data_IF_330334724501
#
_entry.id   IF_330334724501
#
_cell.length_a   1.000
_cell.length_b   1.000
_cell.length_c   1.000
_cell.angle_alpha   90.00
_cell.angle_beta   90.00
_cell.angle_gamma   90.00
#
_symmetry.space_group_name_H-M   'P 1'
#
loop_
_entity.id
_entity.type
_entity.pdbx_description
1 polymer ?
#
# COMPACT_ATOMS: atom_id res chain seq x y z
N UNK A 1 16.32 17.56 1.60
CA UNK A 1 15.42 17.03 0.67
C UNK A 1 15.19 15.62 0.44
N UNK A 2 14.39 15.09 0.72
CA UNK A 2 14.94 13.33 0.38
C UNK A 2 14.47 13.06 -1.31
N UNK A 3 15.41 11.96 -1.86
CA UNK A 3 15.84 11.98 -3.14
C UNK A 3 14.28 11.79 -3.40
N UNK A 4 14.50 10.92 -5.17
CA UNK A 4 12.73 10.74 -5.21
C UNK A 4 13.45 9.12 -5.07
N UNK A 5 14.72 8.44 -4.84
CA UNK A 5 14.29 6.96 -4.59
C UNK A 5 13.99 6.42 -3.06
N UNK A 6 14.40 7.82 -2.60
CA UNK A 6 14.23 7.30 -0.83
C UNK A 6 12.81 7.48 -0.70
N UNK A 7 12.10 8.53 -1.48
CA UNK A 7 10.29 8.57 -1.21
C UNK A 7 10.07 7.48 -1.80
N UNK A 8 10.13 6.66 -3.19
CA UNK A 8 9.78 5.28 -3.57
C UNK A 8 9.95 4.19 -2.42
N UNK A 9 11.44 3.92 -2.36
CA UNK A 9 11.75 3.00 -0.91
C UNK A 9 10.54 2.95 0.16
N UNK A 10 10.31 4.75 0.77
CA UNK A 10 9.50 4.45 1.89
C UNK A 10 8.16 4.10 1.68
N UNK A 11 7.48 4.87 -0.04
CA UNK A 11 6.26 4.46 0.08
C UNK A 11 6.14 3.03 -0.50
N UNK A 12 7.17 2.21 -0.97
CA UNK A 12 7.41 0.57 -1.20
C UNK A 12 7.34 -0.02 0.28
N UNK A 13 8.03 0.39 1.52
CA UNK A 13 7.80 -0.72 2.43
C UNK A 13 6.39 0.26 3.04
N UNK A 14 5.76 1.01 3.50
CA UNK A 14 4.26 1.51 3.57
C UNK A 14 3.21 0.60 2.99
N UNK A 15 3.42 0.66 1.99
CA UNK A 15 2.37 -0.33 0.89
C UNK A 15 2.30 -1.75 1.14
N UNK A 16 3.85 -1.84 1.46
CA UNK A 16 3.91 -3.58 1.73
C UNK A 16 3.32 -3.77 2.79
N UNK A 17 3.59 -2.58 4.32
CA UNK A 17 2.60 -3.15 5.74
C UNK A 17 1.46 -2.71 5.21
N UNK A 18 0.87 -2.11 4.73
CA UNK A 18 -0.41 -1.56 4.77
C UNK A 18 -1.29 -2.98 4.28
N UNK A 19 -0.94 -3.21 3.16
CA UNK A 19 -1.08 -4.49 2.29
C UNK A 19 -1.27 -6.13 3.07
N UNK A 20 0.15 -6.21 3.96
CA UNK A 20 -0.27 -6.92 5.22
C UNK A 20 -1.28 -7.23 6.37
N UNK A 21 -1.54 -6.16 6.83
CA UNK A 21 -2.30 -5.50 7.39
C UNK A 21 -4.09 -5.36 6.89
N UNK A 22 -4.25 -5.15 5.70
CA UNK A 22 -5.79 -5.87 4.90
C UNK A 22 -6.11 -7.03 4.91
N UNK A 23 -4.59 -8.26 4.61
CA UNK A 23 -4.62 -9.26 4.74
C UNK A 23 -5.21 -9.84 6.08
N UNK A 24 -4.78 -9.54 7.07
CA UNK A 24 -5.13 -9.90 8.43
C UNK A 24 -6.44 -9.37 8.96
N UNK A 25 -6.52 -8.14 8.53
CA UNK A 25 -7.90 -7.76 8.77
C UNK A 25 -8.85 -8.32 8.46
N UNK A 26 -9.00 -8.45 7.48
CA UNK A 26 -9.91 -9.59 6.28
C UNK A 26 -9.84 -10.92 6.59
N UNK A 27 -8.36 -11.63 7.46
CA UNK A 27 -8.51 -13.08 7.90
C UNK A 27 -9.46 -12.87 9.50
N UNK A 28 -9.32 -11.99 9.85
CA UNK A 28 -10.03 -11.33 11.28
C UNK A 28 -11.61 -11.33 11.49
N UNK A 29 -11.97 -10.77 9.83
CA UNK A 29 -13.14 -10.15 10.04
C UNK A 29 -13.58 -8.93 10.69
N UNK A 30 -12.40 -8.20 10.80
CA UNK A 30 -12.44 -6.85 11.25
C UNK A 30 -12.49 -6.09 9.81
N UNK A 31 -14.18 -5.44 9.39
CA UNK A 31 -14.43 -5.39 8.58
C UNK A 31 -13.89 -3.48 8.67
N UNK A 32 -14.15 -2.82 9.63
CA UNK A 32 -13.94 -1.24 9.60
C UNK A 32 -12.43 -0.99 9.81
N UNK A 33 -11.98 -1.73 9.91
CA UNK A 33 -10.11 -1.70 10.20
C UNK A 33 -9.76 -1.82 8.68
N UNK A 34 -10.60 -3.01 7.78
CA UNK A 34 -10.19 -3.34 6.32
C UNK A 34 -10.56 -1.83 5.55
N UNK A 35 -11.35 -1.64 6.31
CA UNK A 35 -12.10 0.01 5.50
C UNK A 35 -10.68 0.63 5.32
N UNK A 36 -10.44 1.66 6.37
CA UNK A 36 -9.44 2.03 7.06
C UNK A 36 -8.80 1.93 6.53
N UNK A 37 -7.82 0.98 6.81
CA UNK A 37 -6.70 0.71 5.65
C UNK A 37 -6.39 0.83 4.16
N UNK A 38 -7.74 0.39 3.55
CA UNK A 38 -8.12 0.53 2.07
C UNK A 38 -7.60 2.06 1.75
N UNK A 39 -7.83 3.17 2.56
CA UNK A 39 -7.63 4.05 2.08
C UNK A 39 -6.20 4.48 1.81
N UNK A 40 -5.46 4.21 2.99
CA UNK A 40 -3.64 4.23 2.63
C UNK A 40 -3.32 3.43 1.71
N UNK A 41 -3.86 2.57 1.28
CA UNK A 41 -3.68 1.44 0.31
C UNK A 41 -4.13 2.20 -0.97
N UNK A 42 -4.94 3.00 -1.47
CA UNK A 42 -5.25 3.46 -2.43
C UNK A 42 -4.38 4.77 -2.71
N UNK A 43 -4.17 5.33 -1.17
CA UNK A 43 -2.96 6.47 -1.40
C UNK A 43 -2.04 6.37 -1.87
N UNK A 44 -1.28 5.12 -1.45
CA UNK A 44 0.18 4.99 -1.82
C UNK A 44 0.24 4.17 -3.57
N UNK A 45 -0.84 3.55 -3.64
CA UNK A 45 -1.26 3.00 -4.70
C UNK A 45 -1.13 4.26 -6.22
N UNK A 46 -1.82 5.27 -5.49
CA UNK A 46 -1.72 6.64 -6.45
C UNK A 46 -0.02 7.18 -6.43
N UNK A 47 0.29 7.42 -5.14
CA UNK A 47 1.69 7.90 -4.93
C UNK A 47 2.84 7.30 -5.63
N UNK A 48 3.07 5.98 -5.72
CA UNK A 48 3.75 4.77 -6.56
C UNK A 48 3.41 5.20 -7.82
N UNK A 49 2.16 5.13 -8.23
CA UNK A 49 2.06 4.77 -9.98
C UNK A 49 2.38 5.92 -10.80
N UNK A 50 2.41 7.83 -9.56
CA UNK A 50 2.77 8.84 -10.23
C UNK A 50 3.79 8.76 -10.32
N UNK A 51 4.61 8.24 -9.57
CA UNK A 51 6.62 8.12 -9.53
C UNK A 51 7.16 7.12 -10.77
N UNK A 52 5.81 6.47 -11.47
CA UNK A 52 6.36 5.51 -12.65
C UNK A 52 6.51 4.14 -11.82
N UNK A 53 6.31 3.49 -10.67
CA UNK A 53 6.33 2.35 -10.21
C UNK A 53 5.45 1.24 -10.71
N UNK A 54 5.96 0.18 -11.12
CA UNK A 54 5.48 -0.69 -11.30
C UNK A 54 4.60 -1.51 -10.25
N UNK A 55 3.17 -1.84 -10.09
CA UNK A 55 2.74 -2.33 -9.10
C UNK A 55 2.98 -4.06 -9.35
N UNK A 56 2.16 -4.36 -10.47
CA UNK A 56 2.35 -5.82 -10.73
C UNK A 56 2.53 -6.58 -10.01
N UNK A 57 3.82 -6.96 -9.41
CA UNK A 57 4.22 -7.47 -8.62
C UNK A 57 4.52 -7.38 -7.20
N UNK A 58 3.96 -6.56 -7.23
CA UNK A 58 3.91 -5.36 -5.17
C UNK A 58 2.89 -5.69 -4.91
N UNK A 59 1.75 -5.90 -5.62
CA UNK A 59 0.04 -5.87 -5.67
C UNK A 59 -0.19 -7.04 -4.98
N UNK A 60 -0.53 -7.12 -3.92
CA UNK A 60 -0.84 -8.46 -3.05
C UNK A 60 -2.90 -7.99 -2.85
N UNK A 61 -2.93 -6.99 -2.85
CA UNK A 61 -4.96 -6.71 -2.64
C UNK A 61 -5.50 -7.15 -4.10
N UNK A 62 -4.67 -6.51 -5.25
CA UNK A 62 -5.46 -6.40 -6.18
C UNK A 62 -7.04 -6.28 -6.73
N UNK A 63 -7.04 -4.93 -5.68
CA UNK A 63 -8.14 -3.74 -5.89
C UNK A 63 -8.00 -2.62 -6.09
#
# INVERSE_FOLDING_TARGET
MPSNGEIIERSINDFQKVQKRMLLARKENAVETYADLKEDYISLKVILTSLGVNLTTIDKINE
#
